data_IF_835121169787
#
_entry.id   IF_835121169787
#
_cell.length_a   1.000
_cell.length_b   1.000
_cell.length_c   1.000
_cell.angle_alpha   90.00
_cell.angle_beta   90.00
_cell.angle_gamma   90.00
#
_symmetry.space_group_name_H-M   'P 1'
#
loop_
_entity.id
_entity.type
_entity.pdbx_description
1 polymer ?
#
# COMPACT_ATOMS: atom_id res chain seq x y z
N UNK A 1 -15.36 6.93 13.36
CA UNK A 1 -14.54 5.73 14.12
C UNK A 1 -14.27 4.65 12.72
N UNK A 2 -13.35 5.50 11.74
CA UNK A 2 -12.15 6.58 12.47
C UNK A 2 -10.44 5.39 11.36
N UNK A 3 -11.04 5.22 9.91
CA UNK A 3 -9.29 4.81 9.07
C UNK A 3 -9.82 6.74 8.15
N UNK A 4 -8.92 6.83 7.32
CA UNK A 4 -8.05 8.09 5.97
C UNK A 4 -9.04 7.40 5.02
N UNK A 5 -9.90 7.96 4.24
CA UNK A 5 -10.40 7.50 3.20
C UNK A 5 -9.35 6.63 2.07
N UNK A 6 -8.44 7.57 2.40
CA UNK A 6 -7.27 7.13 1.54
C UNK A 6 -6.69 5.84 1.90
N UNK A 7 -6.44 5.80 3.06
CA UNK A 7 -5.82 4.40 4.05
C UNK A 7 -7.26 3.52 3.49
N UNK A 8 -8.32 3.67 3.27
CA UNK A 8 -8.93 2.62 3.45
C UNK A 8 -9.00 2.23 1.70
N UNK A 9 -9.03 3.29 1.09
CA UNK A 9 -8.38 2.61 -0.54
C UNK A 9 -7.51 1.69 -0.74
N UNK A 10 -6.42 2.15 0.27
CA UNK A 10 -4.62 1.52 0.01
C UNK A 10 -4.78 -0.38 0.89
N UNK A 11 -5.80 -0.19 1.60
CA UNK A 11 -6.02 -1.51 2.60
C UNK A 11 -6.48 -2.74 1.20
N UNK A 12 -5.61 -3.49 1.55
CA UNK A 12 -5.79 -5.14 1.18
C UNK A 12 -5.62 -6.29 1.90
N UNK A 13 -6.88 -6.96 1.57
CA UNK A 13 -7.12 -8.00 3.01
C UNK A 13 -6.76 -9.68 1.80
N UNK A 14 -6.13 -10.34 2.37
CA UNK A 14 -5.77 -11.74 2.40
C UNK A 14 -5.90 -12.62 3.33
N UNK A 15 -6.63 -13.84 2.90
CA UNK A 15 -7.33 -14.72 3.55
C UNK A 15 -6.80 -16.28 3.16
N UNK A 16 -6.19 -16.80 4.07
CA UNK A 16 -5.74 -18.18 3.49
C UNK A 16 -6.66 -19.46 4.52
N UNK A 17 -6.43 -20.38 3.73
CA UNK A 17 -6.99 -21.30 4.13
C UNK A 17 -6.61 -22.95 4.46
N UNK A 18 -7.37 -24.04 4.18
CA UNK A 18 -6.75 -25.49 4.91
C UNK A 18 -5.54 -25.85 3.07
N UNK A 19 -5.98 -25.02 2.16
CA UNK A 19 -4.85 -25.46 1.16
C UNK A 19 -3.72 -24.76 0.66
N UNK A 20 -4.01 -23.55 1.68
CA UNK A 20 -2.44 -22.61 1.61
C UNK A 20 -1.30 -23.30 2.23
N UNK A 21 -0.14 -23.12 1.43
CA UNK A 21 1.23 -23.75 1.53
C UNK A 21 1.89 -22.54 1.66
N UNK A 22 3.21 -23.57 2.54
CA UNK A 22 4.11 -22.28 3.01
C UNK A 22 4.69 -21.23 1.42
N UNK A 23 5.03 -22.00 0.83
CA UNK A 23 5.81 -21.66 -0.29
C UNK A 23 4.83 -20.92 -1.28
N UNK A 24 3.06 -21.34 -1.20
CA UNK A 24 2.28 -19.85 -1.97
C UNK A 24 2.63 -18.57 -0.91
N UNK A 25 3.27 -18.82 0.12
CA UNK A 25 3.15 -17.33 1.19
C UNK A 25 4.29 -16.33 0.99
N UNK A 26 5.37 -17.49 0.64
CA UNK A 26 6.48 -16.79 0.59
C UNK A 26 6.45 -16.10 -0.99
N UNK A 27 6.03 -16.44 -2.18
CA UNK A 27 5.41 -16.09 -3.52
C UNK A 27 4.82 -14.53 -3.64
N UNK A 28 3.63 -14.88 -2.41
CA UNK A 28 3.14 -13.63 -2.15
C UNK A 28 3.72 -12.83 -1.80
N UNK A 29 4.59 -12.78 -0.51
CA UNK A 29 5.47 -11.79 -0.21
C UNK A 29 6.14 -11.28 -0.92
N UNK A 30 6.97 -12.12 -1.76
CA UNK A 30 8.00 -11.62 -2.97
C UNK A 30 7.35 -10.45 -3.90
N UNK A 31 5.76 -10.91 -4.71
CA UNK A 31 5.07 -10.31 -5.50
C UNK A 31 4.72 -9.35 -4.90
N UNK A 32 4.18 -8.91 -3.63
CA UNK A 32 3.88 -7.65 -3.09
C UNK A 32 4.75 -7.02 -2.55
N UNK A 33 5.99 -7.57 -2.27
CA UNK A 33 6.69 -6.37 -1.64
C UNK A 33 7.81 -5.72 -3.56
N UNK A 34 7.95 -6.39 -4.33
CA UNK A 34 7.75 -6.17 -6.00
C UNK A 34 7.17 -4.68 -6.06
N UNK A 35 5.37 -4.99 -6.29
CA UNK A 35 4.38 -4.64 -6.28
C UNK A 35 4.28 -3.25 -5.91
N UNK A 36 4.68 -3.55 -4.33
CA UNK A 36 4.49 -1.84 -3.48
C UNK A 36 5.64 -0.86 -3.63
N UNK A 37 6.77 -2.00 -3.89
CA UNK A 37 8.20 -0.87 -4.14
C UNK A 37 7.59 -0.12 -5.62
N UNK A 38 7.44 -0.82 -6.74
CA UNK A 38 7.34 0.12 -7.78
C UNK A 38 6.28 1.03 -7.65
N UNK A 39 5.12 0.86 -7.13
CA UNK A 39 4.43 1.74 -6.94
C UNK A 39 4.77 2.93 -6.51
N UNK A 40 5.38 2.65 -4.80
CA UNK A 40 6.33 3.82 -4.39
C UNK A 40 7.04 4.72 -5.10
N UNK A 41 7.35 3.53 -6.32
CA UNK A 41 9.06 4.86 -6.92
C UNK A 41 7.91 5.42 -7.93
N UNK A 42 6.81 5.00 -8.70
CA UNK A 42 6.17 5.99 -9.13
C UNK A 42 5.43 7.41 -8.39
N UNK A 43 4.92 6.98 -7.64
CA UNK A 43 4.57 7.93 -6.25
C UNK A 43 5.15 9.21 -6.01
N UNK A 44 4.46 10.35 -6.33
CA UNK A 44 4.78 11.38 -6.04
C UNK A 44 4.61 11.75 -4.51
N UNK A 45 3.12 11.22 -3.73
CA UNK A 45 3.09 11.05 -2.65
C UNK A 45 3.92 10.55 -1.74
N UNK A 46 4.88 9.18 -2.01
CA UNK A 46 5.60 8.70 -1.51
C UNK A 46 6.95 9.07 -1.66
N UNK A 47 7.26 10.10 -2.03
CA UNK A 47 8.77 11.43 -2.43
C UNK A 47 8.16 12.47 -1.33
N UNK A 48 7.32 12.63 -1.38
CA UNK A 48 6.80 13.78 -0.33
C UNK A 48 6.80 13.32 1.33
N UNK A 49 6.39 11.94 1.19
CA UNK A 49 6.50 11.17 2.79
C UNK A 49 7.62 11.54 2.69
N UNK A 50 8.48 10.82 2.24
CA UNK A 50 10.17 10.37 2.08
C UNK A 50 10.86 11.60 2.85
N UNK A 51 10.16 12.86 2.28
CA UNK A 51 10.75 14.45 2.74
C UNK A 51 10.39 15.13 3.73
N UNK A 52 9.50 14.40 4.41
CA UNK A 52 9.24 14.40 5.40
C UNK A 52 7.58 15.76 5.71
N UNK A 53 7.16 15.59 4.56
CA UNK A 53 6.03 16.61 3.78
C UNK A 53 4.86 15.85 4.51
N UNK A 54 3.89 17.10 5.96
CA UNK A 54 2.30 16.28 6.25
C UNK A 54 1.73 16.22 4.90
N UNK A 55 1.49 14.77 4.96
CA UNK A 55 0.08 14.64 3.49
C UNK A 55 -0.75 15.00 3.73
N UNK A 56 -0.87 15.27 5.04
CA UNK A 56 -2.45 15.54 5.55
C UNK A 56 -2.85 16.94 5.14
N UNK A 57 -1.91 18.05 5.12
CA UNK A 57 -1.69 19.01 4.60
C UNK A 57 -2.05 19.20 3.10
N UNK A 58 -1.90 18.43 2.25
CA UNK A 58 -1.78 18.41 0.78
C UNK A 58 -3.19 18.23 0.43
N UNK A 59 -3.95 19.41 -0.19
CA UNK A 59 -4.91 19.51 -0.94
C UNK A 59 -4.83 18.69 -2.49
N UNK A 60 -5.74 18.01 -2.14
CA UNK A 60 -6.02 16.78 -3.13
C UNK A 60 -7.14 17.56 -4.25
N UNK A 61 -6.79 17.53 -5.64
CA UNK A 61 -7.19 18.04 -6.78
C UNK A 61 -8.50 16.36 -6.83
N UNK A 62 -9.75 16.99 -5.92
CA UNK A 62 -10.81 15.91 -6.23
C UNK A 62 -11.13 15.91 -7.72
N UNK A 63 -10.93 15.26 -8.58
CA UNK A 63 -11.50 14.75 -9.36
C UNK A 63 -13.34 13.89 -9.31
#
# INVERSE_FOLDING_TARGET
LGMDDELAHSSVRFSFGRFTTEEEIDYAIEQIRVAVTKLRDMSPLWDMYKEGVDLSTVEWAHH
#
